data_IF_951399082848
#
_entry.id   IF_951399082848
#
_cell.length_a   1.000
_cell.length_b   1.000
_cell.length_c   1.000
_cell.angle_alpha   90.00
_cell.angle_beta   90.00
_cell.angle_gamma   90.00
#
_symmetry.space_group_name_H-M   'P 1'
#
loop_
_entity.id
_entity.type
_entity.pdbx_description
1 polymer ?
#
# COMPACT_ATOMS: atom_id res chain seq x y z
N UNK A 1 -30.55 -20.44 -10.54
CA UNK A 1 -29.98 -19.36 -10.40
C UNK A 1 -28.39 -19.76 -9.09
N UNK A 2 -27.82 -19.68 -9.72
CA UNK A 2 -26.27 -19.73 -9.15
C UNK A 2 -25.93 -18.99 -8.21
N UNK A 3 -26.14 -19.67 -7.05
CA UNK A 3 -25.57 -18.44 -5.45
C UNK A 3 -24.32 -17.88 -5.85
N UNK A 4 -24.58 -16.57 -5.76
CA UNK A 4 -23.48 -15.56 -5.55
C UNK A 4 -22.60 -15.54 -4.86
N UNK A 5 -21.80 -16.56 -5.02
CA UNK A 5 -20.52 -17.26 -3.14
C UNK A 5 -19.74 -15.83 -3.30
N UNK A 6 -19.70 -14.41 -3.60
CA UNK A 6 -19.21 -13.68 -3.14
C UNK A 6 -19.74 -13.28 -1.81
N UNK A 7 -18.98 -14.11 -0.58
CA UNK A 7 -19.18 -13.23 0.15
C UNK A 7 -18.54 -11.84 0.72
N UNK A 8 -19.32 -11.21 1.12
CA UNK A 8 -19.26 -9.74 1.21
C UNK A 8 -18.35 -8.93 1.73
N UNK A 9 -17.18 -9.56 1.89
CA UNK A 9 -15.85 -9.26 2.07
C UNK A 9 -15.21 -7.97 2.54
N UNK A 10 -16.06 -7.18 1.21
CA UNK A 10 -15.74 -5.84 0.53
C UNK A 10 -16.37 -5.00 1.44
N UNK A 11 -17.37 -5.55 2.18
CA UNK A 11 -18.17 -4.28 3.32
C UNK A 11 -17.57 -3.86 4.49
N UNK A 12 -16.71 -4.32 5.11
CA UNK A 12 -16.11 -4.26 6.12
C UNK A 12 -14.90 -3.40 6.25
N UNK A 13 -14.31 -3.66 5.13
CA UNK A 13 -13.40 -3.23 4.69
C UNK A 13 -13.65 -1.51 4.11
N UNK A 14 -14.15 -1.56 3.52
CA UNK A 14 -14.72 -0.06 2.83
C UNK A 14 -15.55 0.32 3.82
N UNK A 15 -16.51 0.24 4.88
CA UNK A 15 -16.81 0.96 5.85
C UNK A 15 -15.81 1.47 7.10
N UNK A 16 -14.48 0.69 6.99
CA UNK A 16 -13.61 1.09 7.69
C UNK A 16 -13.07 2.21 7.33
N UNK A 17 -12.91 2.29 6.06
CA UNK A 17 -12.50 3.21 5.43
C UNK A 17 -13.29 4.39 4.88
N UNK A 18 -14.50 4.58 5.11
CA UNK A 18 -15.39 5.55 5.49
C UNK A 18 -15.32 6.38 6.63
N UNK A 19 -15.26 5.00 7.44
CA UNK A 19 -15.24 5.76 9.08
C UNK A 19 -13.98 6.04 9.30
N UNK A 20 -12.64 6.06 8.93
CA UNK A 20 -11.38 6.48 8.46
C UNK A 20 -11.47 7.92 8.07
N UNK A 21 -12.04 7.97 7.15
CA UNK A 21 -12.41 9.50 6.45
C UNK A 21 -12.95 10.41 7.02
N UNK A 22 -14.17 10.13 7.69
CA UNK A 22 -14.92 10.88 8.50
C UNK A 22 -14.09 11.06 9.40
N UNK A 23 -13.60 10.76 10.24
CA UNK A 23 -12.34 10.85 11.61
C UNK A 23 -10.96 11.38 11.36
N UNK A 24 -10.68 11.55 9.97
CA UNK A 24 -9.45 12.74 9.25
C UNK A 24 -9.94 13.96 9.28
N UNK A 25 -11.17 13.73 8.51
CA UNK A 25 -12.15 15.08 8.09
C UNK A 25 -12.16 16.08 9.79
N UNK A 26 -12.46 15.41 10.56
CA UNK A 26 -12.91 15.47 11.86
C UNK A 26 -12.13 16.44 12.52
N UNK A 27 -10.40 15.29 12.70
CA UNK A 27 -9.79 16.28 13.09
C UNK A 27 -8.60 17.47 12.37
N UNK A 28 -8.84 17.13 10.71
CA UNK A 28 -8.43 17.96 10.23
C UNK A 28 -9.27 19.54 10.30
N UNK A 29 -10.58 19.23 10.18
CA UNK A 29 -11.69 20.81 11.29
C UNK A 29 -10.85 21.12 12.62
N UNK A 30 -11.25 20.30 13.69
CA UNK A 30 -10.11 20.59 14.89
C UNK A 30 -8.38 21.27 14.59
N UNK A 31 -7.91 20.95 13.87
CA UNK A 31 -6.47 21.58 13.62
C UNK A 31 -6.72 22.95 13.10
N UNK A 32 -7.38 23.23 11.92
CA UNK A 32 -7.94 24.47 11.52
C UNK A 32 -8.86 25.36 12.27
N UNK A 33 -9.08 24.97 13.36
CA UNK A 33 -9.42 25.84 14.60
C UNK A 33 -11.61 25.82 14.15
N UNK A 34 -11.86 25.02 13.03
CA UNK A 34 -13.18 24.95 12.76
C UNK A 34 -14.12 24.17 14.24
N UNK A 35 -13.74 23.30 14.36
CA UNK A 35 -14.62 22.27 15.68
C UNK A 35 -13.57 22.26 17.23
N UNK A 36 -13.95 22.40 17.96
CA UNK A 36 -13.28 21.96 19.27
C UNK A 36 -13.80 20.39 19.61
N UNK A 37 -12.27 19.94 19.74
CA UNK A 37 -12.30 18.49 20.09
C UNK A 37 -11.99 18.35 21.44
N UNK A 38 -12.03 18.02 22.47
CA UNK A 38 -11.57 17.28 23.75
C UNK A 38 -10.31 16.36 23.63
N UNK A 39 -9.52 16.17 24.81
CA UNK A 39 -8.26 15.27 24.45
C UNK A 39 -8.54 14.32 24.02
N UNK A 40 -9.49 13.31 25.09
CA UNK A 40 -10.09 12.01 24.76
C UNK A 40 -10.39 11.98 23.66
N UNK A 41 -11.44 12.89 22.64
CA UNK A 41 -11.97 12.36 21.22
C UNK A 41 -10.69 12.31 20.30
N UNK A 42 -9.39 13.70 20.76
CA UNK A 42 -8.24 13.42 20.00
C UNK A 42 -7.78 11.98 20.06
N UNK A 43 -7.82 11.41 21.02
CA UNK A 43 -7.05 10.41 21.71
C UNK A 43 -7.44 9.08 20.49
N UNK A 44 -9.06 8.70 21.17
CA UNK A 44 -9.88 8.03 20.85
C UNK A 44 -9.53 7.75 19.12
N UNK A 45 -9.99 9.10 18.23
CA UNK A 45 -10.29 9.07 17.24
C UNK A 45 -8.49 8.55 16.40
N UNK A 46 -7.53 9.20 17.12
CA UNK A 46 -6.04 8.17 16.43
C UNK A 46 -5.92 7.06 16.90
N UNK A 47 -6.50 6.57 18.19
CA UNK A 47 -6.67 4.54 18.37
C UNK A 47 -7.27 4.22 17.13
N UNK A 48 -8.89 4.91 16.48
CA UNK A 48 -9.12 4.00 15.56
C UNK A 48 -8.37 4.12 14.37
N UNK A 49 -8.08 5.55 13.83
CA UNK A 49 -7.28 5.89 12.91
C UNK A 49 -6.35 4.82 12.46
N UNK A 50 -4.88 4.64 13.89
CA UNK A 50 -4.00 3.33 14.02
C UNK A 50 -4.63 1.97 13.51
N UNK A 51 -6.20 0.92 13.53
CA UNK A 51 -6.21 0.13 13.21
C UNK A 51 -6.88 0.18 12.30
N UNK A 52 -7.31 1.25 11.51
CA UNK A 52 -8.60 1.19 10.29
C UNK A 52 -7.31 1.24 9.22
N UNK A 53 -6.33 2.03 9.05
CA UNK A 53 -5.59 2.10 8.24
C UNK A 53 -4.34 0.94 8.55
N UNK A 54 -4.07 0.48 7.27
CA UNK A 54 -2.75 -0.62 7.54
C UNK A 54 -2.01 0.01 7.89
N UNK A 55 -1.06 -0.10 8.91
CA UNK A 55 0.34 0.42 8.97
C UNK A 55 0.94 0.67 8.14
N UNK A 56 1.28 1.57 7.53
CA UNK A 56 1.99 1.48 6.36
C UNK A 56 3.53 1.33 6.75
N UNK A 57 3.09 0.22 6.69
CA UNK A 57 5.45 -0.35 7.32
C UNK A 57 5.81 -0.62 5.50
N UNK A 58 6.64 0.07 6.08
CA UNK A 58 8.13 0.25 4.69
C UNK A 58 7.55 -1.37 4.00
N UNK A 59 6.95 -1.56 3.10
CA UNK A 59 7.55 -3.32 2.36
C UNK A 59 9.01 -3.18 1.95
N UNK A 60 9.98 -3.47 2.99
CA UNK A 60 11.10 -4.06 2.61
C UNK A 60 11.06 -4.96 1.84
N UNK A 61 11.22 -4.40 -0.13
CA UNK A 61 11.60 -5.83 -0.76
C UNK A 61 13.11 -6.14 -0.31
N UNK A 62 12.54 -7.34 0.21
CA UNK A 62 13.41 -8.05 0.58
C UNK A 62 13.66 -9.41 -0.42
N UNK A 63 13.93 -8.70 -2.15
CA UNK A 63 13.97 -9.70 -3.03
C UNK A 63 15.67 -9.80 -2.90
N UNK A 64 15.96 -11.42 -3.07
CA UNK A 64 17.15 -11.48 -3.12
C UNK A 64 17.60 -11.40 -4.95
N UNK A 65 18.43 -10.80 -5.00
CA UNK A 65 18.28 -10.35 -6.47
C UNK A 65 19.28 -11.48 -6.84
N UNK A 66 19.28 -12.07 -7.29
CA UNK A 66 20.28 -13.33 -8.11
C UNK A 66 20.77 -12.78 -8.77
N UNK A 67 21.96 -12.18 -8.65
CA UNK A 67 22.81 -11.19 -9.82
C UNK A 67 23.85 -12.16 -10.91
N UNK A 68 22.94 -12.62 -11.86
CA UNK A 68 23.62 -13.37 -12.57
C UNK A 68 24.82 -12.66 -13.67
N UNK A 69 25.33 -13.08 -12.43
CA UNK A 69 27.07 -12.51 -13.43
C UNK A 69 27.67 -13.47 -14.59
N UNK A 70 27.18 -13.28 -15.81
CA UNK A 70 28.23 -14.14 -17.16
C UNK A 70 28.88 -13.57 -17.23
N UNK A 71 30.42 -13.57 -17.55
CA UNK A 71 31.21 -13.69 -17.86
C UNK A 71 32.04 -14.16 -18.85
N UNK A 72 31.86 -13.32 -20.43
CA UNK A 72 32.23 -14.00 -21.60
C UNK A 72 33.61 -13.77 -21.85
N UNK A 73 34.37 -14.63 -22.49
CA UNK A 73 35.92 -14.41 -22.71
C UNK A 73 35.92 -13.47 -23.62
N UNK A 74 34.99 -12.73 -24.45
CA UNK A 74 34.98 -12.33 -25.18
C UNK A 74 34.46 -11.22 -24.92
N UNK A 75 34.67 -9.56 -24.81
CA UNK A 75 34.34 -8.25 -24.46
C UNK A 75 32.70 -8.30 -25.64
N UNK A 76 31.57 -8.26 -25.58
CA UNK A 76 30.69 -8.48 -26.39
C UNK A 76 30.08 -7.16 -26.17
N UNK A 77 29.77 -6.26 -27.41
CA UNK A 77 28.83 -5.57 -27.44
C UNK A 77 27.63 -5.45 -26.88
N UNK A 78 27.00 -5.01 -26.16
CA UNK A 78 25.30 -4.14 -25.77
C UNK A 78 24.36 -4.63 -26.54
N UNK A 79 24.39 -4.60 -27.74
CA UNK A 79 23.67 -5.02 -29.02
C UNK A 79 23.91 -6.56 -29.25
N UNK A 80 24.80 -7.31 -29.03
CA UNK A 80 24.98 -8.90 -29.52
C UNK A 80 24.63 -9.39 -28.27
N UNK A 81 24.83 -8.98 -26.88
CA UNK A 81 23.68 -9.81 -25.48
C UNK A 81 22.51 -9.51 -26.10
N UNK A 82 21.62 -8.37 -26.22
CA UNK A 82 20.42 -8.48 -26.23
C UNK A 82 19.80 -9.15 -27.47
N UNK A 83 20.71 -9.95 -28.78
CA UNK A 83 20.58 -10.24 -29.35
C UNK A 83 20.26 -12.03 -29.10
N UNK A 84 20.71 -12.33 -27.77
CA UNK A 84 21.52 -13.85 -27.68
C UNK A 84 20.28 -14.31 -26.25
N UNK A 85 20.50 -13.27 -25.49
CA UNK A 85 19.53 -13.65 -24.13
C UNK A 85 18.13 -12.76 -23.55
N UNK A 86 17.86 -11.95 -24.97
CA UNK A 86 16.87 -10.74 -24.59
C UNK A 86 15.41 -11.76 -24.64
N UNK A 87 14.76 -11.82 -24.08
CA UNK A 87 13.46 -12.20 -23.94
C UNK A 87 12.80 -11.69 -24.99
N UNK A 88 12.11 -12.06 -25.58
CA UNK A 88 11.27 -12.08 -26.93
C UNK A 88 9.75 -11.40 -26.17
N UNK A 89 9.88 -9.68 -27.17
CA UNK A 89 8.10 -9.13 -26.69
C UNK A 89 7.05 -10.09 -27.15
#
# INVERSE_FOLDING_TARGET
>A
MAARTRKIRHDDETRAKIQASQLVNRLTDHVLGKVDMTSTQVTAALGLLKKALPDLAAVELSGETTIHHDVSDRPMTEEEWGALYGTPH
#
